data_IF_197286801850
#
_entry.id   IF_197286801850
#
_cell.length_a   1.000
_cell.length_b   1.000
_cell.length_c   1.000
_cell.angle_alpha   90.00
_cell.angle_beta   90.00
_cell.angle_gamma   90.00
#
_symmetry.space_group_name_H-M   'P 1'
#
loop_
_entity.id
_entity.type
_entity.pdbx_description
1 polymer ?
#
# COMPACT_ATOMS: atom_id res chain seq x y z
N UNK A 1 -9.07 12.57 -16.60
CA UNK A 1 -9.50 12.48 -17.08
C UNK A 1 -9.24 13.11 -18.75
N UNK A 2 -7.81 13.40 -18.89
CA UNK A 2 -7.36 13.62 -19.81
C UNK A 2 -6.92 11.72 -20.28
N UNK A 3 -6.02 11.59 -19.97
CA UNK A 3 -5.39 10.07 -20.52
C UNK A 3 -6.63 9.30 -21.03
N UNK A 4 -6.93 8.88 -22.30
CA UNK A 4 -7.63 8.05 -23.45
C UNK A 4 -7.52 6.17 -23.07
N UNK A 5 -8.10 5.25 -22.37
CA UNK A 5 -7.98 4.31 -22.58
C UNK A 5 -8.45 3.48 -23.13
N UNK A 6 -7.94 2.18 -24.42
CA UNK A 6 -8.55 1.50 -25.26
C UNK A 6 -10.19 0.88 -24.67
N UNK A 7 -10.80 1.12 -25.48
CA UNK A 7 -12.03 0.58 -25.04
C UNK A 7 -12.21 -1.51 -24.81
N UNK A 8 -11.39 -1.97 -25.45
CA UNK A 8 -11.61 -3.31 -25.65
C UNK A 8 -10.24 -3.53 -24.01
N UNK A 9 -9.84 -2.73 -23.06
CA UNK A 9 -9.13 -3.27 -22.01
C UNK A 9 -10.24 -3.12 -20.93
N UNK A 10 -11.93 -3.09 -21.21
CA UNK A 10 -13.12 -3.75 -20.19
C UNK A 10 -13.20 -5.24 -20.26
N UNK A 11 -11.80 -5.91 -20.70
CA UNK A 11 -12.36 -7.16 -21.80
C UNK A 11 -11.02 -7.98 -20.70
N UNK A 12 -10.28 -7.16 -19.98
CA UNK A 12 -8.85 -7.87 -19.38
C UNK A 12 -9.43 -8.76 -18.86
N UNK A 13 -8.66 -9.72 -18.61
CA UNK A 13 -8.38 -11.12 -18.10
C UNK A 13 -8.00 -11.02 -16.75
N UNK A 14 -7.11 -9.78 -16.31
CA UNK A 14 -6.79 -10.12 -15.20
C UNK A 14 -6.02 -7.98 -15.24
N UNK A 15 -5.51 -7.52 -14.00
CA UNK A 15 -4.79 -6.52 -14.09
C UNK A 15 -4.04 -6.41 -13.24
N UNK A 16 -2.55 -6.48 -13.73
CA UNK A 16 -0.75 -6.45 -13.21
C UNK A 16 -0.51 -5.16 -13.00
N UNK A 17 -0.81 -5.06 -11.80
CA UNK A 17 0.18 -3.74 -10.77
C UNK A 17 1.53 -3.70 -10.65
N UNK A 18 2.57 -3.33 -11.62
CA UNK A 18 4.02 -3.46 -11.70
C UNK A 18 4.97 -2.42 -11.14
N UNK A 19 5.28 -2.76 -9.95
CA UNK A 19 5.59 -1.53 -9.69
C UNK A 19 6.65 -1.67 -8.20
N UNK A 20 7.65 -0.64 -7.05
CA UNK A 20 7.77 -0.92 -5.92
C UNK A 20 7.68 0.06 -5.02
N UNK A 21 7.95 -0.14 -3.67
CA UNK A 21 7.67 0.25 -2.58
C UNK A 21 6.46 1.23 -2.67
N UNK A 22 6.26 2.06 -2.26
CA UNK A 22 5.05 3.28 -2.42
C UNK A 22 3.88 2.84 -3.42
N UNK A 23 4.61 2.77 -4.85
CA UNK A 23 3.40 2.03 -6.28
C UNK A 23 3.32 1.15 -6.27
N UNK A 24 4.05 -0.40 -5.54
CA UNK A 24 3.35 -1.49 -5.07
C UNK A 24 2.27 -1.58 -4.05
N UNK A 25 2.78 -0.57 -3.23
CA UNK A 25 1.29 -0.56 -1.95
C UNK A 25 0.29 0.13 -2.92
N UNK A 26 0.11 1.25 -3.60
CA UNK A 26 -0.65 1.68 -4.26
C UNK A 26 -1.73 0.78 -4.85
N UNK A 27 -1.03 -0.38 -5.54
CA UNK A 27 -1.58 -1.58 -6.42
C UNK A 27 -2.16 -2.61 -5.32
N UNK A 28 -1.70 -2.75 -3.78
CA UNK A 28 -2.43 -3.22 -2.96
C UNK A 28 -3.61 -3.15 -2.60
N UNK A 29 -3.36 -1.50 -2.03
CA UNK A 29 -4.78 -0.80 -2.30
C UNK A 29 -6.05 -0.89 -3.43
N UNK A 30 -5.62 -0.68 -3.98
CA UNK A 30 -6.33 -0.60 -5.30
C UNK A 30 -6.69 -2.24 -5.11
N UNK A 31 -5.91 -3.05 -5.41
CA UNK A 31 -6.87 -4.67 -5.15
C UNK A 31 -7.86 -4.61 -3.88
N UNK A 32 -7.53 -4.01 -2.48
CA UNK A 32 -8.30 -4.35 -1.40
C UNK A 32 -9.73 -3.47 -1.48
N UNK A 33 -9.44 -2.21 -2.60
CA UNK A 33 -10.66 -1.36 -3.00
C UNK A 33 -11.44 -1.95 -3.91
N UNK A 34 -11.10 -3.21 -5.28
CA UNK A 34 -11.68 -3.56 -5.82
C UNK A 34 -12.56 -4.48 -5.33
N UNK A 35 -11.85 -5.55 -3.95
CA UNK A 35 -12.34 -6.38 -3.32
C UNK A 35 -12.75 -7.85 -4.15
N UNK A 36 -13.42 -8.54 -3.12
CA UNK A 36 -13.69 -9.84 -3.62
C UNK A 36 -15.08 -9.98 -4.45
N UNK A 37 -15.76 -8.59 -4.83
CA UNK A 37 -16.61 -8.52 -6.08
C UNK A 37 -16.38 -8.29 -7.33
N UNK A 38 -15.07 -7.88 -7.57
CA UNK A 38 -14.16 -7.63 -8.62
C UNK A 38 -14.20 -8.68 -9.69
N UNK A 39 -14.83 -8.55 -10.81
CA UNK A 39 -15.06 -9.82 -11.76
C UNK A 39 -13.37 -9.96 -12.45
N UNK A 40 -12.47 -8.99 -12.07
CA UNK A 40 -11.63 -8.49 -12.92
C UNK A 40 -10.44 -8.94 -11.91
N UNK A 41 -9.76 -9.78 -11.22
CA UNK A 41 -8.19 -10.00 -10.48
C UNK A 41 -7.36 -9.08 -10.83
N UNK A 42 -6.66 -8.51 -9.63
CA UNK A 42 -5.81 -7.48 -9.65
C UNK A 42 -4.72 -8.59 -8.97
N UNK A 43 -3.35 -8.27 -9.51
CA UNK A 43 -1.99 -9.23 -9.20
C UNK A 43 -1.14 -7.40 -9.07
N UNK A 44 -0.17 -7.68 -7.56
CA UNK A 44 0.42 -6.70 -7.72
C UNK A 44 2.00 -7.38 -8.18
N UNK A 45 2.74 -6.79 -9.13
CA UNK A 45 4.53 -7.58 -8.97
C UNK A 45 5.93 -6.94 -8.44
N UNK A 46 6.28 -7.18 -7.33
CA UNK A 46 7.36 -6.39 -7.18
C UNK A 46 8.97 -7.03 -7.45
N UNK A 47 9.11 -6.93 -8.92
CA UNK A 47 10.25 -7.42 -9.58
C UNK A 47 11.03 -7.38 -10.63
N UNK A 48 11.97 -7.83 -10.89
CA UNK A 48 12.50 -7.59 -12.83
C UNK A 48 11.42 -8.12 -13.41
N UNK A 49 11.06 -8.91 -13.05
CA UNK A 49 10.03 -10.05 -14.44
C UNK A 49 8.55 -10.10 -13.86
N UNK A 50 7.79 -10.19 -14.60
CA UNK A 50 6.13 -10.31 -14.18
C UNK A 50 6.03 -12.20 -14.72
N UNK A 51 5.80 -12.70 -13.32
CA UNK A 51 5.65 -13.81 -13.47
C UNK A 51 4.03 -14.64 -14.36
N UNK A 52 4.46 -15.37 -15.44
CA UNK A 52 3.64 -15.46 -15.87
C UNK A 52 3.21 -14.89 -17.55
N UNK A 53 3.51 -13.95 -17.40
CA UNK A 53 3.70 -13.31 -18.78
C UNK A 53 4.82 -13.89 -19.96
N UNK A 54 4.24 -14.00 -21.02
CA UNK A 54 4.87 -14.99 -22.04
C UNK A 54 5.13 -14.39 -23.58
N UNK A 55 6.55 -13.86 -23.95
CA UNK A 55 6.08 -13.74 -25.12
C UNK A 55 5.71 -14.49 -26.60
N UNK A 56 4.53 -13.62 -27.17
CA UNK A 56 3.70 -14.63 -28.15
C UNK A 56 2.47 -15.58 -27.47
N UNK A 57 1.99 -15.29 -26.24
CA UNK A 57 1.08 -16.02 -26.00
C UNK A 57 -0.21 -14.73 -25.20
N UNK A 58 0.30 -13.54 -25.17
CA UNK A 58 -1.16 -12.59 -25.14
C UNK A 58 -2.14 -12.69 -26.17
N UNK A 59 -2.88 -13.01 -25.89
CA UNK A 59 -4.10 -12.92 -26.87
C UNK A 59 -4.76 -11.30 -27.06
N UNK A 60 -5.78 -11.24 -27.83
CA UNK A 60 -6.66 -9.44 -27.29
C UNK A 60 -7.28 -9.45 -26.65
N UNK A 61 -7.84 -10.66 -25.66
CA UNK A 61 -8.30 -10.10 -24.35
C UNK A 61 -7.34 -10.94 -23.32
N UNK A 62 -6.14 -10.44 -22.88
CA UNK A 62 -4.79 -10.61 -22.10
C UNK A 62 -4.91 -9.52 -20.74
N UNK A 63 -3.82 -10.15 -20.00
CA UNK A 63 -3.73 -8.76 -18.81
C UNK A 63 -3.41 -7.50 -19.39
N UNK A 64 -4.05 -6.62 -18.57
CA UNK A 64 -3.21 -5.20 -18.66
C UNK A 64 -2.26 -5.25 -17.46
N UNK A 65 -1.07 -4.59 -18.24
CA UNK A 65 -0.03 -4.40 -17.13
C UNK A 65 -0.25 -2.84 -16.76
N UNK A 66 0.01 -2.03 -15.93
CA UNK A 66 -0.20 -1.34 -15.44
C UNK A 66 1.47 -0.95 -14.68
N UNK A 67 2.29 -0.12 -15.36
CA UNK A 67 3.54 -0.19 -14.77
C UNK A 67 3.37 1.06 -13.87
N UNK A 68 3.97 1.16 -12.60
CA UNK A 68 4.04 2.62 -11.67
C UNK A 68 5.23 2.72 -11.17
N UNK A 69 5.68 3.93 -11.19
CA UNK A 69 7.26 4.80 -10.67
C UNK A 69 6.58 5.52 -10.41
N UNK A 70 7.08 6.50 -8.63
CA UNK A 70 7.00 7.53 -8.77
C UNK A 70 7.85 8.52 -9.35
N UNK A 71 9.39 7.81 -9.40
CA UNK A 71 9.96 8.80 -10.24
C UNK A 71 10.24 9.13 -12.18
N UNK A 72 9.74 7.57 -12.25
CA UNK A 72 9.71 7.03 -13.47
C UNK A 72 11.44 6.47 -13.80
N UNK A 73 12.03 6.35 -12.77
CA UNK A 73 13.52 5.69 -12.80
C UNK A 73 13.70 4.43 -12.18
N UNK A 74 12.93 3.88 -11.22
CA UNK A 74 13.01 2.33 -11.01
C UNK A 74 13.58 1.59 -11.34
N UNK A 75 14.58 0.49 -11.48
CA UNK A 75 15.24 -0.36 -12.38
C UNK A 75 14.08 -1.42 -12.64
N UNK A 76 13.84 -1.87 -11.12
CA UNK A 76 13.02 -3.07 -11.11
C UNK A 76 11.47 -2.91 -12.22
N UNK A 77 11.16 -1.92 -12.08
CA UNK A 77 9.90 -1.20 -13.07
C UNK A 77 9.67 -0.99 -14.28
N UNK A 78 11.02 -0.32 -14.85
CA UNK A 78 11.58 -0.53 -16.61
C UNK A 78 11.96 -1.68 -16.70
N UNK A 79 12.39 -2.61 -15.97
CA UNK A 79 12.65 -4.18 -16.62
C UNK A 79 11.45 -4.84 -16.75
N UNK A 80 10.34 -4.49 -15.79
CA UNK A 80 8.87 -4.92 -15.82
C UNK A 80 8.23 -4.16 -17.02
N UNK A 81 8.52 -2.98 -17.62
CA UNK A 81 8.11 -2.40 -18.44
C UNK A 81 8.41 -2.98 -20.04
N UNK A 82 9.60 -2.77 -19.79
CA UNK A 82 10.20 -3.40 -21.01
C UNK A 82 9.63 -5.13 -21.67
N UNK A 83 9.81 -5.67 -20.14
CA UNK A 83 9.45 -6.94 -20.46
C UNK A 83 7.35 -7.15 -20.79
N UNK A 84 6.32 -6.30 -19.80
CA UNK A 84 5.25 -6.78 -20.90
C UNK A 84 5.04 -6.44 -22.36
N UNK A 85 5.97 -4.74 -23.01
CA UNK A 85 5.89 -4.36 -24.15
C UNK A 85 6.60 -5.71 -24.92
N UNK A 86 7.71 -6.35 -24.51
CA UNK A 86 8.36 -7.43 -25.26
C UNK A 86 7.19 -8.26 -25.34
N UNK A 87 6.39 -8.42 -24.39
CA UNK A 87 5.45 -9.78 -24.64
C UNK A 87 4.40 -9.59 -25.23
N UNK A 88 4.02 -8.59 -25.91
CA UNK A 88 3.16 -7.69 -26.67
C UNK A 88 1.69 -7.90 -25.48
N UNK A 89 2.02 -7.37 -24.48
CA UNK A 89 0.88 -7.04 -23.66
C UNK A 89 0.14 -5.64 -23.57
N UNK A 90 -1.14 -5.64 -23.01
CA UNK A 90 -1.62 -4.53 -22.86
C UNK A 90 -0.69 -3.32 -21.58
N UNK A 91 -0.35 -2.42 -22.31
CA UNK A 91 0.09 -1.41 -21.27
C UNK A 91 -0.16 -0.06 -20.61
N UNK A 92 -0.62 0.19 -19.49
CA UNK A 92 -0.54 1.89 -19.08
C UNK A 92 0.61 2.12 -18.47
N UNK A 93 0.94 2.85 -18.31
CA UNK A 93 2.37 4.01 -17.27
C UNK A 93 1.77 4.84 -16.59
N UNK A 94 2.19 5.03 -15.29
CA UNK A 94 1.81 5.65 -14.18
C UNK A 94 3.06 6.35 -13.68
N UNK A 95 3.38 7.12 -14.38
CA UNK A 95 4.87 7.51 -13.88
C UNK A 95 5.20 9.29 -13.39
N UNK A 96 5.94 9.70 -12.63
CA UNK A 96 6.20 11.37 -11.80
C UNK A 96 7.05 12.04 -13.42
N UNK A 97 7.57 11.38 -14.62
CA UNK A 97 8.31 11.43 -15.21
C UNK A 97 9.12 10.33 -16.05
N UNK A 98 10.90 10.89 -15.92
CA UNK A 98 11.90 10.24 -15.79
C UNK A 98 11.80 9.11 -17.17
N UNK A 99 12.37 8.15 -17.37
CA UNK A 99 12.54 7.00 -18.46
C UNK A 99 11.44 6.35 -18.41
N UNK A 100 10.62 5.63 -17.60
CA UNK A 100 9.36 4.98 -17.75
C UNK A 100 8.33 6.14 -18.78
N UNK A 101 8.00 7.37 -18.01
CA UNK A 101 7.13 8.82 -18.74
C UNK A 101 7.59 8.55 -20.52
N UNK A 102 8.92 8.91 -20.44
CA UNK A 102 9.64 9.29 -21.67
C UNK A 102 9.40 8.35 -22.46
N UNK A 103 9.39 6.83 -22.22
CA UNK A 103 9.19 5.48 -23.07
C UNK A 103 7.75 5.04 -23.05
N UNK A 104 7.02 5.70 -22.35
CA UNK A 104 5.86 5.51 -22.40
C UNK A 104 5.02 6.26 -23.66
N UNK A 105 5.61 7.63 -23.75
CA UNK A 105 5.05 8.52 -24.35
C UNK A 105 5.80 8.21 -25.94
N UNK A 106 6.56 8.23 -26.25
CA UNK A 106 7.20 7.41 -27.46
C UNK A 106 6.66 6.51 -27.91
N UNK A 107 6.09 5.54 -27.61
CA UNK A 107 5.64 4.39 -27.51
C UNK A 107 3.96 4.67 -28.01
N UNK A 108 3.64 5.60 -27.51
CA UNK A 108 2.19 6.10 -27.83
C UNK A 108 1.05 5.24 -26.62
N UNK A 109 1.90 4.67 -25.55
CA UNK A 109 1.24 3.62 -24.40
C UNK A 109 0.43 5.01 -23.50
N UNK A 110 -0.90 4.92 -23.11
CA UNK A 110 -1.52 5.68 -22.56
C UNK A 110 -0.49 6.10 -20.88
N UNK A 111 -0.22 7.06 -20.42
CA UNK A 111 0.42 7.45 -19.46
C UNK A 111 -1.04 8.36 -19.29
N UNK A 112 -0.37 8.28 -17.15
CA UNK A 112 -0.72 8.84 -15.80
C UNK A 112 0.17 9.66 -15.24
N UNK A 113 0.06 11.56 -15.45
CA UNK A 113 1.44 11.94 -14.44
C UNK A 113 0.96 11.83 -13.04
N UNK A 114 2.00 11.26 -11.78
CA UNK A 114 1.95 11.84 -11.12
C UNK A 114 2.39 12.94 -10.52
N UNK A 115 1.85 14.05 -10.40
CA UNK A 115 2.10 15.38 -9.74
C UNK A 115 1.94 15.85 -8.52
N UNK A 116 2.87 15.17 -7.86
CA UNK A 116 2.97 15.16 -6.22
C UNK A 116 4.27 15.56 -5.44
N UNK A 117 4.68 16.85 -4.98
CA UNK A 117 5.72 16.58 -4.19
C UNK A 117 5.70 16.15 -3.22
N UNK A 118 7.30 16.12 -2.75
CA UNK A 118 8.27 14.88 -1.84
C UNK A 118 8.25 13.73 -2.05
N UNK A 119 8.48 12.78 -1.01
CA UNK A 119 8.90 11.50 -0.98
C UNK A 119 7.93 10.54 -1.91
N UNK A 120 8.35 9.61 -2.89
CA UNK A 120 7.31 8.60 -3.46
C UNK A 120 6.54 8.11 -2.29
N UNK A 121 6.77 7.70 -1.51
CA UNK A 121 6.09 6.95 0.25
C UNK A 121 5.25 7.93 0.47
N UNK A 122 4.80 9.20 0.82
CA UNK A 122 4.22 10.36 0.93
C UNK A 122 3.44 10.35 -0.65
N UNK A 123 3.61 10.01 -1.69
CA UNK A 123 2.17 10.50 -2.47
C UNK A 123 1.57 9.03 -2.76
N UNK A 124 1.29 8.42 -1.72
CA UNK A 124 0.59 6.64 -2.44
C UNK A 124 -0.70 7.07 -2.07
N UNK A 125 -1.40 7.90 -1.37
CA UNK A 125 -2.46 8.40 -1.85
C UNK A 125 -2.88 8.86 -3.34
N UNK A 126 -2.09 9.78 -3.46
CA UNK A 126 -2.41 10.44 -5.30
C UNK A 126 -1.95 8.96 -5.85
N UNK A 127 -1.33 8.03 -6.00
CA UNK A 127 -1.11 7.09 -6.58
C UNK A 127 -2.18 6.13 -6.53
N UNK A 128 -2.88 6.01 -5.33
CA UNK A 128 -3.87 5.05 -5.17
C UNK A 128 -5.04 6.12 -6.12
N UNK A 129 -5.09 6.94 -6.22
CA UNK A 129 -6.10 7.69 -6.49
C UNK A 129 -6.21 7.43 -8.30
N UNK A 130 -5.29 7.50 -9.10
CA UNK A 130 -4.34 7.28 -10.27
C UNK A 130 -4.95 6.18 -10.73
N UNK A 131 -4.67 4.80 -9.74
CA UNK A 131 -5.18 3.82 -9.96
C UNK A 131 -6.36 3.11 -10.06
N UNK A 132 -7.12 4.06 -8.70
CA UNK A 132 -8.51 3.70 -9.06
C UNK A 132 -9.14 4.57 -10.08
N UNK A 133 -8.86 5.72 -11.00
CA UNK A 133 -9.02 6.19 -11.46
C UNK A 133 -8.94 5.38 -12.87
N UNK A 134 -8.23 4.84 -13.47
CA UNK A 134 -7.99 3.95 -14.24
C UNK A 134 -8.90 2.86 -14.36
N UNK A 135 -9.00 1.85 -12.81
CA UNK A 135 -9.30 0.76 -13.04
C UNK A 135 -11.19 1.52 -12.91
N UNK A 136 -11.25 2.28 -12.78
CA UNK A 136 -12.72 2.55 -12.62
C UNK A 136 -13.39 2.90 -14.24
N UNK A 137 -12.94 3.46 -14.60
CA UNK A 137 -12.77 3.89 -16.31
C UNK A 137 -12.92 2.53 -16.81
N UNK A 138 -11.80 1.39 -16.70
CA UNK A 138 -12.06 0.34 -17.49
C UNK A 138 -12.86 -0.83 -17.11
N UNK A 139 -13.92 -0.46 -15.85
CA UNK A 139 -15.11 -0.96 -15.46
C UNK A 139 -14.66 -2.26 -14.18
N UNK A 140 -13.35 -2.18 -13.95
CA UNK A 140 -12.47 -3.20 -13.22
C UNK A 140 -12.75 -2.96 -11.57
N UNK A 141 -13.40 -1.92 -11.16
CA UNK A 141 -14.11 -1.01 -9.79
C UNK A 141 -15.24 -0.10 -10.35
N UNK A 142 -16.13 0.75 -9.46
CA UNK A 142 -17.01 1.21 -9.07
C UNK A 142 -16.50 2.01 -8.42
N UNK A 143 -16.39 3.53 -8.56
CA UNK A 143 -15.62 4.59 -7.47
C UNK A 143 -17.17 5.93 -8.17
N UNK A 144 -17.81 6.01 -7.09
CA UNK A 144 -18.39 7.58 -7.45
C UNK A 144 -17.52 8.78 -6.93
N UNK A 145 -17.97 9.85 -8.11
CA UNK A 145 -17.63 11.78 -7.81
C UNK A 145 -17.83 11.86 -6.42
N UNK A 146 -18.76 11.42 -5.69
CA UNK A 146 -19.14 11.07 -3.66
C UNK A 146 -18.25 10.39 -3.11
N UNK A 147 -18.21 9.16 -3.17
CA UNK A 147 -16.90 8.89 -2.53
C UNK A 147 -16.05 9.47 -2.72
N UNK A 148 -15.39 9.88 -3.78
CA UNK A 148 -14.12 10.14 -3.61
C UNK A 148 -13.76 11.55 -3.23
N UNK A 149 -14.91 12.13 -2.87
CA UNK A 149 -15.26 13.85 -2.15
C UNK A 149 -15.17 13.42 -0.76
N UNK A 150 -16.37 12.56 -0.62
CA UNK A 150 -16.26 11.70 1.05
C UNK A 150 -14.59 11.57 1.27
N UNK A 151 -14.27 10.67 0.76
CA UNK A 151 -12.71 9.98 1.26
C UNK A 151 -11.97 10.80 1.17
N UNK A 152 -11.81 12.48 0.68
CA UNK A 152 -10.77 13.25 0.48
C UNK A 152 -11.21 14.31 1.47
N UNK A 153 -12.14 14.53 2.17
CA UNK A 153 -12.62 15.34 3.22
C UNK A 153 -12.45 14.28 4.63
N UNK A 154 -12.55 13.17 4.60
CA UNK A 154 -12.24 12.38 5.55
C UNK A 154 -10.77 12.39 6.13
N UNK A 155 -9.86 12.37 4.66
CA UNK A 155 -8.44 12.44 5.11
C UNK A 155 -7.80 13.99 5.53
N UNK A 156 -8.57 14.85 4.86
CA UNK A 156 -8.26 16.64 5.63
C UNK A 156 -8.95 16.31 6.76
N UNK A 157 -9.92 15.90 6.95
CA UNK A 157 -10.51 16.16 9.18
C UNK A 157 -9.50 15.22 9.61
N UNK A 158 -9.38 13.99 8.96
CA UNK A 158 -8.40 13.39 9.82
C UNK A 158 -6.56 14.09 10.20
N UNK A 159 -6.11 14.89 9.07
CA UNK A 159 -5.10 15.57 9.19
C UNK A 159 -5.21 16.90 9.98
N UNK A 160 -6.10 17.03 9.96
CA UNK A 160 -6.53 18.17 11.19
C UNK A 160 -6.61 17.83 12.83
N UNK A 161 -6.70 16.58 13.40
CA UNK A 161 -6.48 15.94 14.09
C UNK A 161 -5.14 15.23 14.10
N UNK A 162 -4.51 15.35 13.61
CA UNK A 162 -3.09 14.44 13.57
C UNK A 162 -1.36 15.12 13.00
N UNK A 163 -1.75 16.58 12.75
CA UNK A 163 -0.92 17.55 12.28
C UNK A 163 -0.24 18.22 13.86
N UNK A 164 1.23 18.45 12.61
CA UNK A 164 2.04 18.98 14.01
C UNK A 164 1.86 20.13 15.26
N UNK A 165 0.63 20.70 13.99
CA UNK A 165 0.26 21.74 15.64
C UNK A 165 -0.76 21.19 16.58
N UNK A 166 -1.46 20.08 16.37
CA UNK A 166 -2.26 19.47 17.40
C UNK A 166 -1.16 19.18 18.85
N UNK A 167 -1.32 19.44 20.01
CA UNK A 167 -1.04 19.14 21.48
C UNK A 167 -0.85 17.52 21.45
N UNK A 168 0.08 17.24 22.11
CA UNK A 168 0.62 15.38 22.11
C UNK A 168 -0.81 15.03 22.62
N UNK A 169 -1.36 15.31 23.79
CA UNK A 169 -2.17 15.28 24.72
C UNK A 169 -3.63 14.65 23.86
N UNK A 170 -3.73 15.16 22.78
CA UNK A 170 -5.15 15.53 21.71
C UNK A 170 -4.76 14.62 20.68
N UNK A 171 -3.54 14.13 19.94
CA UNK A 171 -3.47 13.90 18.95
C UNK A 171 -3.11 12.40 19.18
N UNK A 172 -3.61 11.37 18.38
CA UNK A 172 -3.30 10.03 18.58
C UNK A 172 -2.67 9.41 18.08
N UNK A 173 -2.44 10.24 16.76
CA UNK A 173 -0.84 9.43 15.95
C UNK A 173 0.48 9.85 16.88
N UNK A 174 0.41 10.79 18.01
CA UNK A 174 2.07 11.31 18.62
C UNK A 174 1.58 10.77 20.03
N UNK A 175 -0.03 10.15 20.27
CA UNK A 175 0.23 9.00 21.75
C UNK A 175 0.46 7.36 21.05
N UNK A 176 -0.15 7.15 20.02
CA UNK A 176 0.37 5.66 19.22
C UNK A 176 1.78 5.71 18.87
N UNK A 177 2.85 6.90 18.68
CA UNK A 177 3.73 6.77 18.25
C UNK A 177 4.64 6.60 19.70
N UNK A 178 3.88 7.13 20.58
CA UNK A 178 4.74 7.19 22.25
C UNK A 178 4.70 6.12 22.81
N UNK A 179 3.70 5.06 22.55
CA UNK A 179 3.00 3.88 22.76
C UNK A 179 4.31 2.88 22.31
N UNK A 180 4.73 2.97 20.78
CA UNK A 180 5.26 2.12 19.90
C UNK A 180 6.74 2.00 19.64
N UNK A 181 7.22 3.46 20.66
CA UNK A 181 8.87 3.60 20.34
C UNK A 181 9.71 2.79 21.25
N UNK A 182 10.44 1.64 20.72
CA UNK A 182 11.43 1.15 21.50
C UNK A 182 10.86 -0.38 21.81
N UNK A 183 9.69 -0.94 20.64
CA UNK A 183 8.80 -1.62 20.76
C UNK A 183 8.82 -2.37 19.63
N UNK A 184 8.51 -3.82 19.26
CA UNK A 184 8.17 -4.66 18.41
C UNK A 184 6.54 -4.46 17.81
N UNK A 185 6.61 -3.97 16.76
CA UNK A 185 5.11 -3.87 15.62
C UNK A 185 4.53 -4.90 15.37
N UNK A 186 3.34 -5.41 15.79
CA UNK A 186 2.97 -6.32 14.80
C UNK A 186 1.82 -5.87 14.10
N UNK A 187 1.34 -5.56 12.98
CA UNK A 187 0.08 -5.17 12.37
C UNK A 187 -0.83 -5.91 11.48
N UNK A 188 -1.66 -6.35 12.01
CA UNK A 188 -2.48 -7.18 10.85
C UNK A 188 -4.01 -6.22 10.64
N UNK A 189 -3.91 -7.03 9.07
CA UNK A 189 -4.98 -5.89 8.33
C UNK A 189 -5.59 -7.38 8.08
N UNK A 190 -7.15 -7.25 7.35
CA UNK A 190 -7.71 -7.86 6.57
C UNK A 190 -8.88 -7.49 5.90
N UNK A 191 -9.69 -8.36 4.88
CA UNK A 191 -10.87 -8.01 3.92
C UNK A 191 -9.82 -6.67 3.41
N UNK A 192 -10.61 -5.38 2.82
CA UNK A 192 -10.20 -4.43 2.47
C UNK A 192 -9.48 -3.48 3.07
N UNK A 193 -7.98 -4.04 3.84
CA UNK A 193 -7.19 -3.39 4.75
C UNK A 193 -6.17 -4.02 5.05
N UNK A 194 -6.05 -5.43 4.14
CA UNK A 194 -4.78 -6.12 3.84
C UNK A 194 -3.87 -5.70 3.42
N UNK A 195 -3.60 -4.89 2.70
CA UNK A 195 -3.04 -4.19 1.74
C UNK A 195 -2.53 -2.79 2.77
N UNK A 196 -3.14 -2.29 3.84
CA UNK A 196 -3.23 -1.07 4.84
C UNK A 196 -2.19 -1.80 5.71
N UNK A 197 -2.39 -3.24 6.24
CA UNK A 197 -1.11 -3.86 6.99
C UNK A 197 0.30 -3.75 6.59
N UNK A 198 0.37 -3.98 5.51
CA UNK A 198 1.80 -3.86 4.62
C UNK A 198 2.43 -2.53 4.82
N UNK A 199 1.09 -1.71 4.25
CA UNK A 199 1.82 -0.08 4.29
C UNK A 199 2.04 0.42 5.79
N UNK A 200 1.09 0.29 6.95
CA UNK A 200 1.80 0.70 8.18
C UNK A 200 3.18 0.28 8.56
N UNK A 201 3.29 -1.29 7.87
CA UNK A 201 4.29 -2.03 8.45
C UNK A 201 5.64 -1.14 7.89
N UNK A 202 5.49 -1.20 6.67
CA UNK A 202 6.38 -0.40 5.76
C UNK A 202 6.64 1.19 6.23
N UNK A 203 6.00 1.89 6.52
CA UNK A 203 5.92 2.98 6.79
C UNK A 203 6.86 3.44 8.51
N UNK A 204 6.63 2.22 9.42
CA UNK A 204 6.66 1.96 10.77
C UNK A 204 8.32 1.84 10.72
N UNK A 205 9.00 0.72 9.48
CA UNK A 205 10.10 0.42 9.39
C UNK A 205 10.80 1.77 8.69
N UNK A 206 10.27 2.21 7.57
CA UNK A 206 11.10 3.25 6.69
C UNK A 206 10.89 4.72 7.18
N UNK A 207 9.64 5.13 7.93
CA UNK A 207 9.98 6.18 8.83
C UNK A 207 10.90 6.24 10.25
N UNK A 208 9.64 5.76 10.86
CA UNK A 208 9.99 5.59 11.87
C UNK A 208 11.37 4.41 12.29
N UNK A 209 12.47 4.12 11.47
CA UNK A 209 13.30 3.24 11.90
C UNK A 209 12.98 2.53 12.90
N UNK A 210 11.61 2.07 13.05
CA UNK A 210 11.28 1.01 14.18
C UNK A 210 10.89 -0.74 13.59
N UNK A 211 11.19 -1.42 14.62
CA UNK A 211 10.86 -3.08 14.18
C UNK A 211 9.30 -3.21 13.94
N UNK A 212 8.58 -3.42 12.66
CA UNK A 212 7.33 -3.79 12.28
C UNK A 212 7.31 -4.98 11.31
N UNK A 213 6.45 -5.97 11.48
CA UNK A 213 5.83 -6.87 10.34
C UNK A 213 4.43 -6.76 10.45
N UNK A 214 3.98 -7.84 9.43
CA UNK A 214 2.76 -7.54 9.32
C UNK A 214 1.99 -8.73 8.78
N UNK A 215 0.85 -9.57 9.32
CA UNK A 215 0.42 -10.38 8.58
C UNK A 215 -1.27 -10.26 8.45
N UNK A 216 -1.87 -11.21 7.94
CA UNK A 216 -3.11 -10.65 7.37
C UNK A 216 -4.42 -11.93 8.01
N UNK A 217 -5.19 -11.36 8.10
CA UNK A 217 -6.84 -12.04 8.31
C UNK A 217 -7.00 -12.83 6.78
N UNK A 218 -7.34 -14.16 7.14
CA UNK A 218 -7.62 -15.36 8.20
C UNK A 218 -5.97 -16.22 8.44
N UNK A 219 -4.76 -15.78 7.74
CA UNK A 219 -3.90 -16.51 7.35
C UNK A 219 -3.08 -16.85 8.89
N UNK A 220 -3.56 -15.72 9.85
CA UNK A 220 -2.88 -15.51 11.33
C UNK A 220 -3.38 -16.65 11.90
N UNK A 221 -4.79 -17.28 11.87
CA UNK A 221 -5.10 -18.18 12.13
C UNK A 221 -4.29 -19.44 12.16
N UNK A 222 -3.98 -20.19 11.12
CA UNK A 222 -2.97 -21.09 10.46
C UNK A 222 -1.63 -21.53 11.23
N UNK A 223 -1.11 -20.63 11.72
CA UNK A 223 0.60 -20.41 11.87
C UNK A 223 0.94 -19.33 13.12
N UNK A 224 1.02 -18.24 13.15
CA UNK A 224 0.90 -17.50 14.45
C UNK A 224 0.62 -17.64 15.93
N UNK A 225 -0.76 -17.50 15.92
CA UNK A 225 -1.17 -17.17 17.04
C UNK A 225 -1.23 -18.82 18.13
N UNK A 226 -0.26 -19.85 17.47
CA UNK A 226 0.18 -20.75 18.45
C UNK A 226 1.35 -20.30 18.99
N UNK A 227 2.24 -19.57 18.57
CA UNK A 227 3.14 -18.87 19.40
C UNK A 227 3.26 -17.86 19.98
N UNK A 228 1.80 -16.81 19.97
CA UNK A 228 1.27 -16.27 21.34
C UNK A 228 1.75 -16.35 22.64
N UNK A 229 1.48 -17.51 23.20
CA UNK A 229 2.10 -17.54 25.09
C UNK A 229 3.56 -18.08 24.46
N UNK A 230 4.19 -18.19 23.46
CA UNK A 230 5.98 -18.41 24.34
C UNK A 230 6.19 -17.03 24.15
N UNK A 231 7.79 -17.46 24.77
CA UNK A 231 8.48 -16.41 24.78
C UNK A 231 8.41 -14.90 26.05
N UNK A 232 7.94 -14.93 27.07
CA UNK A 232 7.56 -13.62 28.12
C UNK A 232 8.42 -12.35 27.37
N UNK A 233 9.82 -12.47 27.01
CA UNK A 233 10.47 -11.15 26.57
C UNK A 233 10.33 -11.10 25.37
N UNK A 234 9.65 -11.48 24.54
CA UNK A 234 9.15 -11.15 23.24
C UNK A 234 7.79 -10.16 23.21
N UNK A 235 6.43 -11.10 23.98
CA UNK A 235 5.04 -10.73 24.01
C UNK A 235 5.38 -9.54 25.11
N UNK A 236 6.09 -9.27 25.39
CA UNK A 236 5.83 -8.17 27.03
C UNK A 236 6.62 -6.62 26.19
N UNK A 237 7.14 -7.12 24.84
CA UNK A 237 8.28 -5.89 24.02
C UNK A 237 7.46 -5.98 22.90
N UNK A 238 6.34 -6.53 22.14
CA UNK A 238 5.19 -6.95 21.17
C UNK A 238 4.15 -5.41 21.38
N UNK A 239 3.59 -4.90 20.47
CA UNK A 239 2.67 -4.51 20.55
C UNK A 239 1.91 -4.69 19.03
N UNK A 240 0.56 -5.10 18.82
CA UNK A 240 -0.18 -5.80 18.31
C UNK A 240 -1.22 -4.28 17.85
N UNK A 241 -1.01 -3.90 16.05
CA UNK A 241 -2.54 -3.03 16.12
C UNK A 241 -3.01 -3.77 15.17
N UNK A 242 -4.27 -4.10 15.15
CA UNK A 242 -5.32 -4.13 14.72
C UNK A 242 -6.31 -3.40 13.45
N UNK A 243 -6.15 -3.57 12.39
CA UNK A 243 -6.71 -2.39 11.52
C UNK A 243 -7.94 -3.48 10.78
N UNK A 244 -9.05 -2.71 11.61
CA UNK A 244 -10.31 -3.61 11.17
C UNK A 244 -11.31 -2.62 10.31
N UNK A 245 -11.88 -3.18 9.48
CA UNK A 245 -12.35 -2.27 8.63
C UNK A 245 -13.96 -2.24 9.36
N UNK A 246 -14.53 -0.54 8.51
CA UNK A 246 -15.64 0.05 9.61
C UNK A 246 -16.70 -1.18 8.82
N UNK A 247 -16.96 -1.33 7.46
CA UNK A 247 -18.07 -2.16 6.84
C UNK A 247 -17.84 -3.77 6.69
N UNK A 248 -17.99 -4.53 7.92
CA UNK A 248 -17.15 -5.96 7.43
C UNK A 248 -18.55 -7.19 7.63
N UNK A 249 -18.41 -8.34 7.04
CA UNK A 249 -19.07 -9.61 7.46
C UNK A 249 -18.55 -9.91 8.66
N UNK A 250 -20.02 -10.46 9.31
CA UNK A 250 -20.21 -11.16 10.37
C UNK A 250 -19.18 -12.34 10.60
N UNK A 251 -18.56 -12.62 9.74
CA UNK A 251 -17.08 -14.03 10.01
C UNK A 251 -15.71 -12.77 10.09
N UNK A 252 -15.89 -11.47 9.28
CA UNK A 252 -14.25 -10.93 9.63
C UNK A 252 -14.60 -10.03 10.83
N UNK A 253 -15.62 -10.06 11.50
CA UNK A 253 -15.88 -9.41 12.83
C UNK A 253 -15.54 -10.30 13.89
N UNK A 254 -16.13 -11.31 13.63
CA UNK A 254 -15.76 -12.65 14.59
C UNK A 254 -14.38 -13.05 15.00
N UNK A 255 -13.71 -12.80 13.38
CA UNK A 255 -12.06 -12.96 13.29
C UNK A 255 -11.54 -11.57 14.13
N UNK A 256 -11.62 -10.58 13.73
CA UNK A 256 -11.15 -9.56 14.67
C UNK A 256 -11.38 -9.90 16.40
N UNK A 257 -12.79 -10.15 16.30
CA UNK A 257 -12.87 -10.43 18.43
C UNK A 257 -12.07 -11.78 18.71
N UNK A 258 -12.07 -12.45 17.99
CA UNK A 258 -11.11 -13.86 18.60
C UNK A 258 -9.61 -13.56 18.50
N UNK A 259 -9.28 -12.48 17.37
CA UNK A 259 -7.56 -12.00 17.61
C UNK A 259 -7.59 -11.48 18.68
N UNK A 260 -8.15 -10.45 19.38
CA UNK A 260 -7.90 -9.50 19.73
C UNK A 260 -7.86 -10.26 21.66
N UNK A 261 -8.74 -11.42 21.81
CA UNK A 261 -9.43 -12.05 22.80
C UNK A 261 -7.79 -12.80 22.83
N UNK A 262 -7.89 -13.53 22.03
CA UNK A 262 -6.10 -14.54 21.49
C UNK A 262 -5.00 -13.46 22.17
N UNK A 263 -4.83 -12.48 22.02
CA UNK A 263 -3.86 -11.55 22.23
C UNK A 263 -3.58 -11.54 23.63
N UNK A 264 -4.75 -10.95 23.93
CA UNK A 264 -5.22 -10.72 25.68
C UNK A 264 -5.00 -11.69 26.74
N UNK A 265 -5.50 -12.71 26.08
CA UNK A 265 -5.04 -14.20 27.24
C UNK A 265 -3.26 -14.35 26.80
N UNK A 266 -2.88 -14.04 25.83
CA UNK A 266 -1.32 -14.35 25.70
C UNK A 266 -0.32 -13.14 26.43
N UNK A 267 -1.44 -11.87 26.83
CA UNK A 267 -0.62 -11.08 28.03
C UNK A 267 0.57 -9.83 26.58
N UNK A 268 -0.37 -10.01 25.43
CA UNK A 268 0.10 -9.11 24.49
C UNK A 268 -0.70 -7.59 24.02
N UNK A 269 0.23 -6.55 24.36
CA UNK A 269 -0.73 -5.52 24.10
C UNK A 269 -0.98 -5.47 22.63
N UNK A 270 -2.26 -4.95 22.74
CA UNK A 270 -2.92 -4.53 20.93
C UNK A 270 -3.91 -3.26 21.07
N UNK A 271 -3.89 -3.01 20.26
CA UNK A 271 -4.97 -1.42 19.95
C UNK A 271 -5.96 -1.90 18.43
N UNK A 272 -7.19 -1.81 18.35
CA UNK A 272 -7.79 -2.14 17.21
C UNK A 272 -8.21 -0.39 16.90
N UNK A 273 -8.31 -0.51 15.62
CA UNK A 273 -8.14 0.63 14.78
C UNK A 273 -9.35 0.29 13.76
N UNK A 274 -10.42 0.81 14.15
CA UNK A 274 -11.82 0.55 13.44
C UNK A 274 -11.74 1.91 12.18
N UNK A 275 -11.99 1.41 11.09
CA UNK A 275 -11.92 2.32 9.82
C UNK A 275 -13.20 3.41 10.36
N UNK A 276 -13.10 4.85 9.64
CA UNK A 276 -13.91 5.15 9.42
C UNK A 276 -15.42 5.28 8.85
N UNK A 277 -16.24 5.44 8.85
CA UNK A 277 -17.44 5.47 8.72
C UNK A 277 -17.16 6.05 7.05
N UNK A 278 -18.28 4.98 6.24
CA UNK A 278 -18.11 5.46 4.93
C UNK A 278 -17.44 4.68 4.39
N UNK A 279 -16.99 4.47 2.52
CA UNK A 279 -16.54 3.85 1.74
C UNK A 279 -15.44 3.04 1.96
N UNK A 280 -14.81 2.11 1.25
CA UNK A 280 -13.16 1.49 1.04
C UNK A 280 -12.09 2.60 1.22
N UNK A 281 -12.80 3.40 0.00
CA UNK A 281 -11.94 4.71 -0.22
C UNK A 281 -11.55 5.74 0.79
N UNK A 282 -12.39 6.08 1.60
CA UNK A 282 -12.47 6.80 2.78
C UNK A 282 -11.66 6.22 4.41
N UNK A 283 -12.04 4.90 3.80
CA UNK A 283 -11.02 3.63 4.95
C UNK A 283 -9.50 3.85 4.89
N UNK A 284 -9.73 3.76 3.49
CA UNK A 284 -7.77 3.81 3.31
C UNK A 284 -6.85 4.99 3.53
N UNK A 285 -8.11 6.05 2.88
CA UNK A 285 -7.47 7.34 2.55
C UNK A 285 -7.09 7.81 4.26
N UNK A 286 -8.02 7.95 5.04
CA UNK A 286 -7.90 8.39 6.48
C UNK A 286 -7.08 7.07 7.30
N UNK A 287 -6.80 5.41 7.37
CA UNK A 287 -5.77 5.34 7.58
C UNK A 287 -4.29 5.09 7.02
N UNK A 288 -3.95 5.63 5.66
CA UNK A 288 -2.89 6.39 5.11
C UNK A 288 -2.36 7.59 6.08
N UNK A 289 -3.09 8.41 6.24
CA UNK A 289 -3.04 9.89 7.17
C UNK A 289 -2.62 9.23 8.39
N UNK A 290 -3.05 8.63 9.05
CA UNK A 290 -3.27 8.36 10.60
C UNK A 290 -1.47 7.32 10.54
N UNK A 291 -1.48 6.13 9.92
CA UNK A 291 0.00 5.82 10.30
C UNK A 291 1.12 6.19 9.01
N UNK A 292 0.75 7.02 8.72
CA UNK A 292 2.27 7.97 8.38
C UNK A 292 2.74 9.28 9.19
N UNK A 293 1.57 9.76 9.77
CA UNK A 293 1.94 10.55 11.14
C UNK A 293 2.59 9.95 12.35
N UNK A 294 1.95 8.32 12.64
CA UNK A 294 2.33 8.00 13.62
C UNK A 294 3.87 7.38 12.89
N UNK A 295 4.14 6.76 12.29
CA UNK A 295 5.59 7.05 11.62
C UNK A 295 6.74 7.48 11.70
N UNK A 296 5.93 8.64 10.85
CA UNK A 296 6.84 10.45 11.51
C UNK A 296 6.99 10.79 12.46
N UNK A 297 6.02 10.60 13.62
CA UNK A 297 6.22 10.87 15.14
C UNK A 297 7.34 10.07 15.89
N UNK A 298 7.04 8.97 15.36
CA UNK A 298 8.19 7.76 15.65
C UNK A 298 9.43 7.96 15.46
N UNK A 299 10.09 8.12 14.16
CA UNK A 299 10.85 9.07 13.96
C UNK A 299 12.04 9.87 14.67
N UNK A 300 10.74 10.76 14.60
CA UNK A 300 11.04 12.23 15.27
C UNK A 300 11.71 11.85 17.14
N UNK A 301 10.82 10.67 17.35
CA UNK A 301 10.98 10.42 19.07
C UNK A 301 12.84 9.35 19.01
N UNK A 302 13.02 9.03 17.74
CA UNK A 302 13.65 8.06 17.87
C UNK A 302 15.03 8.94 17.57
N UNK A 303 15.29 10.05 17.73
CA UNK A 303 15.90 10.88 17.50
C UNK A 303 16.49 11.29 15.88
N UNK A 304 16.13 10.75 14.59
CA UNK A 304 16.29 10.80 13.57
C UNK A 304 15.33 11.18 12.60
N UNK A 305 15.68 11.35 11.58
CA UNK A 305 15.28 12.44 10.21
C UNK A 305 14.09 11.36 9.24
N UNK A 306 12.94 11.41 9.55
CA UNK A 306 11.86 10.05 9.13
C UNK A 306 12.09 10.29 7.53
N UNK A 307 12.46 11.81 7.10
CA UNK A 307 12.71 11.47 5.83
C UNK A 307 13.90 10.73 4.76
N UNK A 308 15.30 10.36 6.26
CA UNK A 308 16.14 9.67 4.88
C UNK A 308 15.90 8.19 4.76
N UNK A 309 16.75 7.78 4.17
CA UNK A 309 16.76 6.38 4.43
C UNK A 309 18.16 5.67 3.68
N UNK A 310 19.23 5.77 4.60
CA UNK A 310 20.73 5.77 4.60
C UNK A 310 20.66 4.03 4.59
N UNK A 311 19.90 3.14 4.84
CA UNK A 311 20.04 1.65 4.67
C UNK A 311 19.34 1.17 3.31
N UNK A 312 18.73 2.04 3.03
CA UNK A 312 18.37 2.17 1.41
C UNK A 312 19.42 2.46 0.63
N UNK A 313 19.51 3.45 0.64
CA UNK A 313 20.42 4.20 -0.33
C UNK A 313 21.63 3.46 -0.52
N UNK A 314 22.04 2.43 0.71
CA UNK A 314 23.64 1.87 0.92
C UNK A 314 23.59 0.89 0.05
N UNK A 315 22.23 0.10 0.20
CA UNK A 315 22.01 -1.38 -0.43
C UNK A 315 21.97 -0.77 -2.36
N UNK A 316 21.26 0.00 -2.52
CA UNK A 316 21.53 0.35 -4.38
C UNK A 316 22.53 1.01 -4.55
N UNK A 317 23.77 1.28 -3.70
CA UNK A 317 24.70 2.06 -3.59
C UNK A 317 25.63 0.49 -3.87
N UNK A 318 25.48 -0.51 -2.97
CA UNK A 318 25.57 -1.68 -3.16
C UNK A 318 25.82 -2.60 -4.57
N UNK A 319 24.10 -2.53 -4.30
CA UNK A 319 24.16 -3.52 -5.79
C UNK A 319 24.43 -2.50 -7.32
N UNK A 320 24.31 -1.59 -7.67
CA UNK A 320 24.32 -1.33 -8.65
C UNK A 320 26.29 -1.34 -9.13
N UNK A 321 27.12 -1.50 -8.15
CA UNK A 321 28.52 -1.64 -8.41
C UNK A 321 28.71 -2.98 -8.68
N UNK A 322 28.11 -3.79 -8.23
CA UNK A 322 28.41 -5.50 -8.88
C UNK A 322 27.89 -5.93 -10.44
N UNK A 323 26.89 -4.90 -11.05
CA UNK A 323 26.53 -4.82 -12.52
C UNK A 323 27.63 -4.01 -13.27
N UNK A 324 28.71 -3.27 -13.01
CA UNK A 324 29.62 -3.07 -13.86
C UNK A 324 30.82 -3.66 -14.04
N UNK A 325 31.09 -4.43 -13.23
CA UNK A 325 31.86 -6.11 -13.11
C UNK A 325 32.23 -6.88 -14.28
#
# INVERSE_FOLDING_TARGET
KRTKFPEDWRQCTEVIIAGMGGSAIAGNLAADLAGPSSGTPIRVVRDFHIPGIATNRVTKRGPLVVVCSFSGETEETLSMFDHARSAGAAVAAIAGGGTLGRRAAEAGIPLMTVDAPGEPRSAVGYNLMLLASLLDRIGVLSISDREVAEAVETAESLVSQVGIEVPAEDNPAKLLARDLVGRLTLVYGGGNLSGMGLRWKSQINENGKSWAFTESLPEIFHNSVESFPSAPEIRQRTTALLLKPYQITAELERRYTVLGEILDRSGIENRVFTGVSGGPLAQSLSMIVLGDHVSYYMGLLNGINPSETPGIDLSKARLSISDSS
#
